data_IF_360561960719
#
_entry.id   IF_360561960719
#
_cell.length_a   1.000
_cell.length_b   1.000
_cell.length_c   1.000
_cell.angle_alpha   90.00
_cell.angle_beta   90.00
_cell.angle_gamma   90.00
#
_symmetry.space_group_name_H-M   'P 1'
#
loop_
_entity.id
_entity.type
_entity.pdbx_description
1 polymer ?
#
# COMPACT_ATOMS: atom_id res chain seq x y z
N UNK A 1 0.90 -19.52 17.82
CA UNK A 1 2.61 -19.32 17.17
C UNK A 1 2.71 -17.83 17.33
N UNK A 2 2.89 -16.87 18.13
CA UNK A 2 3.61 -15.27 17.20
C UNK A 2 4.34 -15.71 16.66
N UNK A 3 4.67 -15.37 15.13
CA UNK A 3 5.43 -14.95 14.58
C UNK A 3 6.25 -13.69 14.57
N UNK A 4 7.36 -14.36 15.29
CA UNK A 4 8.52 -13.28 15.13
C UNK A 4 8.92 -12.38 14.27
N UNK A 5 7.86 -10.97 14.32
CA UNK A 5 8.73 -10.06 13.31
C UNK A 5 9.71 -10.40 13.04
N UNK A 6 10.39 -10.66 11.55
CA UNK A 6 11.79 -10.35 11.97
C UNK A 6 11.50 -9.45 10.74
N UNK A 7 12.76 -8.39 11.87
CA UNK A 7 13.07 -7.19 11.28
C UNK A 7 13.83 -7.03 9.92
N UNK A 8 13.48 -7.15 8.59
CA UNK A 8 14.01 -7.06 7.45
C UNK A 8 13.92 -6.53 6.46
N UNK A 9 14.30 -6.65 4.86
CA UNK A 9 13.64 -5.65 3.79
C UNK A 9 12.13 -6.05 3.99
N UNK A 10 12.01 -7.17 3.85
CA UNK A 10 10.28 -7.65 3.89
C UNK A 10 9.41 -7.01 4.66
N UNK A 11 9.73 -6.71 5.67
CA UNK A 11 9.19 -6.16 6.78
C UNK A 11 9.08 -4.42 6.48
N UNK A 12 10.36 -4.12 5.47
CA UNK A 12 10.19 -2.62 5.43
C UNK A 12 9.20 -2.53 4.59
N UNK A 13 9.14 -3.49 3.52
CA UNK A 13 8.40 -3.33 2.24
C UNK A 13 6.84 -3.17 2.57
N UNK A 14 6.88 -4.23 3.89
CA UNK A 14 5.40 -4.14 4.15
C UNK A 14 4.59 -2.60 4.98
N UNK A 15 6.08 -2.38 5.72
CA UNK A 15 5.43 -0.59 6.12
C UNK A 15 5.35 0.20 5.02
N UNK A 16 5.90 -0.02 3.85
CA UNK A 16 5.37 1.20 3.05
C UNK A 16 4.56 1.00 1.87
N UNK A 17 4.13 -0.39 1.87
CA UNK A 17 3.04 -0.45 1.67
C UNK A 17 1.70 -0.32 2.78
N UNK A 18 1.62 0.07 4.01
CA UNK A 18 0.72 0.85 4.75
C UNK A 18 0.83 2.14 4.66
N UNK A 19 2.37 2.90 4.48
CA UNK A 19 2.42 4.34 4.34
C UNK A 19 1.47 4.44 2.99
N UNK A 20 1.88 4.12 2.16
CA UNK A 20 0.93 4.20 0.68
C UNK A 20 -0.54 4.16 0.88
N UNK A 21 -1.08 3.07 1.57
CA UNK A 21 -2.60 3.48 1.59
C UNK A 21 -2.66 4.41 2.44
N UNK A 22 -1.77 5.07 3.55
CA UNK A 22 -2.16 6.28 4.48
C UNK A 22 -2.35 7.47 3.82
N UNK A 23 -1.64 7.60 2.65
CA UNK A 23 -1.12 8.40 1.78
C UNK A 23 -2.44 8.95 1.25
N UNK A 24 -2.89 7.46 0.34
CA UNK A 24 -3.86 7.44 -0.33
C UNK A 24 -5.18 8.00 0.24
N UNK A 25 -5.28 7.08 1.52
CA UNK A 25 -6.48 7.33 2.44
C UNK A 25 -6.57 8.85 2.96
N UNK A 26 -5.47 9.35 3.83
CA UNK A 26 -5.48 10.71 4.56
C UNK A 26 -5.48 10.15 5.77
N UNK A 27 -5.83 9.00 6.14
CA UNK A 27 -6.08 8.33 7.42
C UNK A 27 -5.32 7.38 7.87
N UNK A 28 -5.43 7.41 9.74
CA UNK A 28 -4.79 6.36 10.10
C UNK A 28 -4.83 4.65 9.34
N UNK A 29 -3.81 4.25 9.32
CA UNK A 29 -4.10 2.42 9.30
C UNK A 29 -5.30 1.95 10.06
N UNK A 30 -6.48 1.02 9.95
CA UNK A 30 -7.49 0.58 10.57
C UNK A 30 -8.27 1.74 11.43
N UNK A 31 -8.47 3.00 11.27
CA UNK A 31 -8.81 4.04 12.03
C UNK A 31 -10.37 3.51 12.02
N UNK A 32 -10.76 3.51 13.78
CA UNK A 32 -11.99 3.54 13.41
C UNK A 32 -12.91 4.75 14.80
N UNK A 33 -13.66 5.56 14.81
CA UNK A 33 -13.93 6.58 15.98
C UNK A 33 -14.14 5.89 16.75
N UNK A 34 -14.14 6.26 18.09
CA UNK A 34 -14.68 5.48 19.42
C UNK A 34 -13.83 3.80 19.45
N UNK A 35 -12.97 3.49 18.77
CA UNK A 35 -12.37 2.07 18.68
C UNK A 35 -11.10 2.15 19.25
N UNK A 36 -10.15 1.32 19.87
CA UNK A 36 -8.66 1.43 20.31
C UNK A 36 -8.28 -0.02 19.88
N UNK A 37 -6.68 0.35 19.09
CA UNK A 37 -5.72 -0.65 18.60
C UNK A 37 -5.51 -1.45 19.83
N UNK A 38 -6.34 -2.65 19.79
CA UNK A 38 -5.89 -3.72 21.01
C UNK A 38 -5.82 -4.91 20.09
N UNK A 39 -5.42 -6.28 20.98
CA UNK A 39 -4.80 -7.02 20.09
C UNK A 39 -5.65 -8.03 19.63
N UNK A 40 -7.02 -8.07 19.67
CA UNK A 40 -7.99 -8.53 18.64
C UNK A 40 -7.67 -8.13 17.25
N UNK A 41 -7.63 -6.72 16.41
CA UNK A 41 -7.07 -6.15 15.48
C UNK A 41 -5.48 -6.86 15.18
N UNK A 42 -4.70 -6.84 16.12
CA UNK A 42 -3.11 -7.21 15.66
C UNK A 42 -3.93 -9.11 15.10
N UNK A 43 -4.81 -9.73 15.70
CA UNK A 43 -5.20 -11.39 15.44
C UNK A 43 -5.80 -11.18 14.34
N UNK A 44 -6.84 -10.21 13.65
CA UNK A 44 -7.15 -10.07 12.52
C UNK A 44 -6.64 -9.52 11.66
N UNK A 45 -5.71 -8.84 11.43
CA UNK A 45 -4.35 -8.52 10.33
C UNK A 45 -3.41 -9.50 9.93
N UNK A 46 -3.16 -10.46 11.30
CA UNK A 46 -2.38 -11.87 11.55
C UNK A 46 -2.63 -12.64 10.07
N UNK A 47 -4.64 -12.69 10.38
CA UNK A 47 -5.28 -13.26 9.46
C UNK A 47 -5.79 -12.92 8.17
N UNK A 48 -5.28 -11.84 7.34
CA UNK A 48 -5.50 -11.04 6.53
C UNK A 48 -6.66 -10.10 6.69
N UNK A 49 -7.40 -9.56 7.28
CA UNK A 49 -7.65 -8.15 7.50
C UNK A 49 -6.94 -7.06 6.90
N UNK A 50 -6.98 -6.68 6.00
CA UNK A 50 -6.61 -5.46 5.00
C UNK A 50 -7.29 -4.20 5.06
N UNK A 51 -6.86 -2.75 4.86
CA UNK A 51 -7.78 -1.90 4.78
C UNK A 51 -8.66 -1.76 3.32
N UNK A 52 -9.78 -0.99 3.30
CA UNK A 52 -10.55 -0.76 2.06
C UNK A 52 -9.48 -0.01 0.87
N UNK A 53 -10.12 -0.20 0.01
CA UNK A 53 -9.33 -0.11 -1.46
C UNK A 53 -9.88 1.69 -1.15
N UNK A 54 -8.92 2.74 -1.34
CA UNK A 54 -9.39 3.83 -1.15
C UNK A 54 -9.77 4.25 -2.61
N UNK A 55 -11.66 4.90 -2.44
CA UNK A 55 -12.31 5.84 -3.82
C UNK A 55 -11.16 6.10 -4.41
N UNK A 56 -11.32 6.74 -6.24
CA UNK A 56 -10.58 7.52 -6.81
C UNK A 56 -9.06 7.38 -6.46
N UNK A 57 -8.10 6.07 -6.22
CA UNK A 57 -6.84 5.87 -6.73
C UNK A 57 -6.68 5.24 -7.40
N UNK A 58 -6.00 5.77 -8.37
CA UNK A 58 -5.18 4.86 -9.02
C UNK A 58 -4.92 3.25 -9.18
N UNK A 59 -5.50 2.45 -10.27
CA UNK A 59 -5.76 0.84 -10.25
C UNK A 59 -4.40 0.82 -9.61
N UNK A 60 -3.26 0.96 -10.56
CA UNK A 60 -1.49 0.43 -10.68
C UNK A 60 -1.07 1.17 -8.89
N UNK A 61 -1.45 2.40 -8.47
CA UNK A 61 -1.30 2.62 -6.74
C UNK A 61 -2.03 1.46 -6.52
N UNK A 62 -3.06 1.00 -6.47
CA UNK A 62 -3.44 0.19 -5.53
C UNK A 62 -2.98 -0.96 -5.68
N UNK A 63 -2.78 -2.03 -6.77
CA UNK A 63 -1.74 -3.04 -7.10
C UNK A 63 -0.51 -2.75 -5.92
N UNK A 64 0.17 -1.38 -6.63
CA UNK A 64 1.70 -1.90 -5.64
C UNK A 64 1.65 -1.63 -4.08
N UNK A 65 0.33 -0.56 -3.22
CA UNK A 65 0.54 -0.91 -1.88
C UNK A 65 0.08 -2.31 -1.22
N UNK A 66 -0.69 -3.28 -2.72
CA UNK A 66 -1.18 -4.13 -2.08
C UNK A 66 -0.51 -5.42 -2.37
N UNK A 67 0.65 -5.22 -2.92
CA UNK A 67 1.60 -6.41 -2.98
C UNK A 67 2.47 -5.79 -1.99
N UNK A 68 2.95 -4.90 -1.56
CA UNK A 68 3.60 -4.01 -0.85
C UNK A 68 3.83 -5.52 0.82
N UNK A 69 2.17 -4.87 1.22
CA UNK A 69 1.51 -5.39 2.69
C UNK A 69 1.08 -7.55 2.41
N UNK A 70 1.41 -7.79 1.20
CA UNK A 70 1.42 -9.27 0.79
C UNK A 70 1.45 -9.94 2.50
N UNK A 71 0.79 -10.96 2.56
CA UNK A 71 0.57 -11.82 3.79
C UNK A 71 2.20 -12.74 4.07
N UNK A 72 2.56 -12.99 3.09
CA UNK A 72 3.77 -13.96 2.76
C UNK A 72 4.73 -13.04 2.55
N UNK A 73 5.66 -12.89 3.05
CA UNK A 73 6.74 -12.28 2.72
C UNK A 73 7.85 -12.18 1.65
N UNK A 74 8.00 -13.41 1.37
CA UNK A 74 8.50 -13.33 -0.14
C UNK A 74 7.81 -13.51 -1.53
N UNK A 75 6.38 -12.70 -1.49
CA UNK A 75 5.47 -12.67 -2.20
C UNK A 75 5.70 -11.10 -2.90
N UNK A 76 6.28 -10.46 -1.49
CA UNK A 76 6.46 -9.14 -1.17
C UNK A 76 7.69 -8.58 -2.55
N UNK A 77 7.41 -7.41 -3.13
CA UNK A 77 8.28 -6.47 -4.30
C UNK A 77 9.81 -6.05 -3.33
N UNK A 78 11.01 -6.35 -4.16
CA UNK A 78 12.70 -5.35 -3.55
C UNK A 78 11.82 -3.96 -3.89
N UNK A 79 12.84 -3.18 -3.03
CA UNK A 79 12.32 -1.86 -3.16
C UNK A 79 12.53 -0.88 -4.52
N UNK A 80 13.20 -1.65 -5.66
CA UNK A 80 13.80 -0.87 -6.91
C UNK A 80 12.69 -1.73 -7.17
N UNK A 81 11.22 -2.61 -7.42
CA UNK A 81 9.94 -2.83 -8.01
C UNK A 81 9.07 -1.89 -8.22
N UNK A 82 9.48 -1.69 -6.67
CA UNK A 82 8.66 -0.45 -6.25
C UNK A 82 8.47 0.82 -6.96
N UNK A 83 9.73 1.25 -6.92
CA UNK A 83 10.72 2.32 -7.49
C UNK A 83 9.63 2.18 -8.84
N UNK A 84 10.44 1.49 -9.50
CA UNK A 84 10.13 0.84 -11.11
C UNK A 84 8.35 1.21 -11.32
N UNK A 85 7.82 0.63 -10.78
CA UNK A 85 6.46 0.99 -10.87
C UNK A 85 6.08 2.03 -10.46
N UNK A 86 6.34 2.85 -9.46
CA UNK A 86 6.05 4.19 -8.80
C UNK A 86 6.26 5.41 -10.51
N UNK A 87 7.76 5.16 -10.77
CA UNK A 87 7.70 6.03 -12.20
C UNK A 87 7.45 5.40 -13.32
N UNK A 88 6.65 4.19 -13.46
CA UNK A 88 6.08 3.86 -14.69
C UNK A 88 4.08 4.67 -14.47
N UNK A 89 3.76 4.94 -13.02
CA UNK A 89 2.56 5.73 -12.95
C UNK A 89 2.76 7.14 -13.20
N UNK A 90 4.27 7.78 -13.22
CA UNK A 90 4.51 9.36 -13.08
C UNK A 90 4.62 9.34 -14.68
N UNK A 91 5.11 8.79 -15.69
CA UNK A 91 5.87 8.82 -16.91
C UNK A 91 4.37 8.86 -17.62
N UNK A 92 3.42 7.81 -17.03
CA UNK A 92 1.70 7.70 -18.16
C UNK A 92 0.80 8.54 -17.57
N UNK A 93 1.19 9.55 -16.41
CA UNK A 93 0.42 10.63 -16.07
C UNK A 93 0.73 11.89 -16.89
N UNK A 94 2.19 12.13 -16.95
CA UNK A 94 2.49 13.30 -17.62
C UNK A 94 2.07 13.53 -19.10
N UNK A 95 2.48 12.22 -19.65
CA UNK A 95 1.90 11.39 -21.23
C UNK A 95 0.17 12.13 -21.71
N UNK A 96 -0.81 12.07 -20.44
CA UNK A 96 -2.19 12.68 -20.33
C UNK A 96 -2.25 13.54 -20.33
N UNK A 97 -1.21 14.52 -19.38
CA UNK A 97 -1.54 15.62 -19.00
C UNK A 97 -1.33 16.70 -20.39
N UNK A 98 -0.32 16.35 -21.26
CA UNK A 98 -0.14 16.59 -22.37
C UNK A 98 -1.10 16.16 -23.26
N UNK A 99 -1.08 15.16 -23.48
CA UNK A 99 -2.49 14.79 -24.41
C UNK A 99 -3.28 16.06 -24.50
N UNK A 100 -4.04 15.91 -22.75
CA UNK A 100 -4.85 16.87 -23.36
C UNK A 100 -4.82 18.30 -23.06
N UNK A 101 -3.74 19.09 -22.83
CA UNK A 101 -3.23 20.26 -23.58
C UNK A 101 -2.99 20.57 -24.93
N UNK A 102 -3.35 19.47 -25.64
CA UNK A 102 -3.17 19.51 -27.49
C UNK A 102 -4.64 19.45 -27.55
N UNK A 103 -5.38 18.86 -26.98
CA UNK A 103 -6.54 18.90 -27.28
C UNK A 103 -8.30 19.69 -27.24
N UNK A 104 -7.40 20.77 -27.17
CA UNK A 104 -8.12 22.14 -26.97
C UNK A 104 -7.97 23.40 -27.70
#
# INVERSE_FOLDING_TARGET
STQMYLLNEKSDIYNIGVLFWEISSGQPPFYVEDEHYDVGLVVEISQGLREIVVPDTPEEYVKIYTKCWDGEPDNRPTIYQVVDWLNAIITKSDVIVENHQMSN
#
